data_IF_817655015804
#
_entry.id   IF_817655015804
#
_cell.length_a   1.000
_cell.length_b   1.000
_cell.length_c   1.000
_cell.angle_alpha   90.00
_cell.angle_beta   90.00
_cell.angle_gamma   90.00
#
_symmetry.space_group_name_H-M   'P 1'
#
loop_
_entity.id
_entity.type
_entity.pdbx_description
1 polymer ?
#
# COMPACT_ATOMS: atom_id res chain seq x y z
N UNK A 1 -39.19 33.56 14.53
CA UNK A 1 -37.59 33.29 12.93
C UNK A 1 -37.26 33.03 14.36
N UNK A 2 -36.28 31.72 14.90
CA UNK A 2 -36.35 30.44 13.93
C UNK A 2 -36.47 29.69 15.43
N UNK A 3 -37.17 28.75 14.86
CA UNK A 3 -37.22 26.91 14.56
C UNK A 3 -35.72 26.35 15.23
N UNK A 4 -36.11 25.52 16.06
CA UNK A 4 -36.38 24.37 15.64
C UNK A 4 -36.67 23.21 17.04
N UNK A 5 -37.58 22.50 17.38
CA UNK A 5 -38.43 21.51 17.56
C UNK A 5 -37.28 20.32 17.34
N UNK A 6 -36.63 19.97 18.42
CA UNK A 6 -35.77 18.75 18.16
C UNK A 6 -36.42 17.53 18.17
N UNK A 7 -37.04 17.21 16.93
CA UNK A 7 -37.73 15.88 16.59
C UNK A 7 -37.21 14.96 16.79
N UNK A 8 -37.86 14.07 17.16
CA UNK A 8 -38.03 12.83 17.64
C UNK A 8 -36.65 11.95 16.75
N UNK A 9 -35.52 11.87 17.20
CA UNK A 9 -34.57 10.40 16.05
C UNK A 9 -33.34 9.65 17.35
N UNK A 10 -34.28 10.18 18.77
CA UNK A 10 -33.43 8.72 19.49
C UNK A 10 -34.78 7.60 20.01
N UNK A 11 -35.21 6.83 18.88
CA UNK A 11 -35.69 5.65 18.95
C UNK A 11 -34.72 4.09 18.93
N UNK A 12 -33.26 4.24 20.31
CA UNK A 12 -33.06 3.00 20.02
C UNK A 12 -33.83 1.85 20.02
N UNK A 13 -33.56 0.53 19.54
CA UNK A 13 -34.40 -0.38 19.46
C UNK A 13 -33.96 -0.82 20.80
N UNK A 14 -34.82 -1.47 21.93
CA UNK A 14 -34.39 -2.09 23.19
C UNK A 14 -34.29 -1.14 24.00
N UNK A 15 -34.66 -0.02 24.28
CA UNK A 15 -34.87 0.73 25.91
C UNK A 15 -36.37 1.18 26.04
N UNK A 16 -36.85 0.28 26.81
CA UNK A 16 -38.51 0.88 27.34
C UNK A 16 -38.02 1.58 28.87
N UNK A 17 -38.26 2.57 28.93
CA UNK A 17 -38.81 2.88 30.52
C UNK A 17 -39.59 2.26 31.45
N UNK A 18 -39.49 1.90 32.79
CA UNK A 18 -40.26 1.50 33.44
C UNK A 18 -41.57 2.41 33.80
N UNK A 19 -42.54 1.53 33.36
CA UNK A 19 -43.73 2.19 33.97
C UNK A 19 -45.11 2.09 33.30
N UNK A 20 -44.61 1.51 31.80
CA UNK A 20 -45.78 1.48 30.61
C UNK A 20 -46.07 -0.29 30.05
N UNK A 21 -47.53 -0.57 30.79
CA UNK A 21 -48.06 -1.46 30.48
C UNK A 21 -48.64 -1.49 29.10
N UNK A 22 -48.95 -1.63 27.75
CA UNK A 22 -49.70 -1.43 26.80
C UNK A 22 -49.21 -2.65 25.60
N UNK A 23 -50.31 -3.95 25.98
CA UNK A 23 -50.72 -4.83 24.78
C UNK A 23 -50.69 -4.64 23.67
N UNK A 24 -50.06 -5.20 22.32
CA UNK A 24 -50.36 -5.11 20.93
C UNK A 24 -50.04 -5.90 20.29
N UNK A 25 -51.52 -6.93 19.72
CA UNK A 25 -51.39 -8.05 18.75
C UNK A 25 -49.99 -9.11 18.06
N UNK A 26 -50.38 -10.05 18.11
CA UNK A 26 -49.80 -10.93 17.24
C UNK A 26 -50.01 -10.69 16.04
N UNK A 27 -49.26 -10.32 15.05
CA UNK A 27 -49.62 -10.30 13.60
C UNK A 27 -48.08 -11.15 13.24
N UNK A 28 -48.50 -12.52 12.53
CA UNK A 28 -47.15 -12.72 11.94
C UNK A 28 -46.16 -12.60 10.74
N UNK A 29 -44.92 -11.87 10.72
CA UNK A 29 -44.39 -12.45 10.33
C UNK A 29 -43.03 -13.45 9.89
N UNK A 30 -43.02 -14.14 8.73
CA UNK A 30 -42.41 -15.03 8.53
C UNK A 30 -40.73 -14.59 9.29
N UNK A 31 -39.69 -14.77 10.03
CA UNK A 31 -38.47 -14.31 10.26
C UNK A 31 -37.68 -14.82 8.24
N UNK A 32 -37.76 -13.43 8.20
CA UNK A 32 -37.14 -13.44 6.89
C UNK A 32 -35.77 -13.65 7.31
N UNK A 33 -34.84 -14.52 6.83
CA UNK A 33 -33.43 -14.64 6.84
C UNK A 33 -33.00 -13.12 6.46
N UNK A 34 -32.10 -12.66 7.29
CA UNK A 34 -31.36 -11.42 6.97
C UNK A 34 -30.34 -12.24 6.06
N UNK A 35 -30.90 -12.52 5.17
CA UNK A 35 -29.60 -12.54 3.76
C UNK A 35 -28.19 -11.80 4.15
N UNK A 36 -27.01 -12.06 4.77
CA UNK A 36 -26.19 -11.36 5.25
C UNK A 36 -25.21 -10.82 3.46
N UNK A 37 -25.80 -9.96 3.52
CA UNK A 37 -25.14 -8.92 2.16
C UNK A 37 -24.00 -9.48 1.47
N UNK A 38 -24.27 -10.40 0.22
CA UNK A 38 -23.21 -11.42 -0.29
C UNK A 38 -22.45 -9.99 -0.04
N UNK A 39 -21.11 -10.54 0.10
CA UNK A 39 -19.49 -10.26 0.35
C UNK A 39 -19.29 -9.71 -0.51
N UNK A 40 -19.27 -8.26 -0.79
CA UNK A 40 -19.14 -7.39 -1.35
C UNK A 40 -18.59 -7.93 -3.04
N UNK A 41 -18.65 -8.24 -3.96
CA UNK A 41 -17.97 -9.27 -4.48
C UNK A 41 -16.79 -8.38 -5.31
N UNK A 42 -15.70 -8.63 -4.81
CA UNK A 42 -14.49 -7.94 -5.22
C UNK A 42 -14.04 -7.62 -6.66
N UNK A 43 -13.50 -6.83 -7.51
CA UNK A 43 -13.20 -6.46 -8.90
C UNK A 43 -12.77 -7.68 -9.02
N UNK A 44 -12.72 -8.48 -10.12
CA UNK A 44 -11.99 -9.11 -11.14
C UNK A 44 -11.11 -8.70 -11.50
N UNK A 45 -9.55 -8.66 -11.27
CA UNK A 45 -8.54 -8.07 -12.42
C UNK A 45 -7.68 -9.01 -13.47
N UNK A 46 -7.25 -8.84 -14.30
CA UNK A 46 -6.12 -9.44 -15.04
C UNK A 46 -4.80 -8.65 -14.43
N UNK A 47 -4.34 -9.42 -14.03
CA UNK A 47 -2.51 -9.16 -13.80
C UNK A 47 -1.71 -9.66 -14.56
N UNK A 48 -1.62 -9.06 -15.42
CA UNK A 48 0.00 -9.35 -16.73
C UNK A 48 1.53 -9.08 -15.53
N UNK A 49 2.01 -9.95 -15.99
CA UNK A 49 3.45 -9.80 -15.17
C UNK A 49 4.66 -10.39 -16.34
N UNK A 50 6.15 -10.38 -15.81
CA UNK A 50 7.32 -10.74 -16.96
C UNK A 50 7.72 -12.29 -16.51
N UNK A 51 8.51 -12.58 -16.98
CA UNK A 51 9.33 -13.99 -16.49
C UNK A 51 10.15 -14.09 -15.15
N UNK A 52 10.20 -12.63 -14.11
CA UNK A 52 10.26 -12.58 -12.74
C UNK A 52 9.47 -11.87 -12.15
N UNK A 53 8.19 -12.15 -12.67
CA UNK A 53 7.08 -11.98 -11.40
C UNK A 53 6.32 -10.55 -11.01
N UNK A 54 7.51 -9.50 -12.25
CA UNK A 54 7.28 -8.15 -11.91
C UNK A 54 5.63 -7.50 -12.94
N UNK A 55 5.03 -6.83 -11.84
CA UNK A 55 3.40 -6.86 -12.44
C UNK A 55 3.76 -5.71 -13.73
N UNK A 56 3.28 -5.60 -14.52
CA UNK A 56 3.55 -5.27 -16.14
C UNK A 56 2.75 -4.31 -16.48
N UNK A 57 1.41 -4.54 -15.79
CA UNK A 57 -0.32 -4.00 -16.24
C UNK A 57 -1.23 -4.93 -15.04
N UNK A 58 -2.13 -3.89 -14.77
CA UNK A 58 -3.06 -4.43 -14.20
C UNK A 58 -4.40 -4.00 -14.77
N UNK A 59 -5.52 -4.85 -15.81
CA UNK A 59 -6.58 -4.13 -16.03
C UNK A 59 -7.88 -4.53 -15.53
N UNK A 60 -8.61 -3.35 -15.02
CA UNK A 60 -9.98 -3.58 -14.39
C UNK A 60 -10.58 -3.24 -15.19
N UNK A 61 -11.06 -4.10 -15.31
CA UNK A 61 -12.94 -4.12 -16.80
C UNK A 61 -13.88 -4.96 -15.41
N UNK A 62 -15.13 -3.65 -15.98
CA UNK A 62 -16.31 -3.87 -15.41
C UNK A 62 -17.37 -4.55 -16.35
N UNK A 63 -17.75 -5.92 -15.68
CA UNK A 63 -18.74 -7.05 -16.26
C UNK A 63 -18.19 -7.62 -17.67
N UNK A 64 -18.57 -8.98 -17.22
CA UNK A 64 -18.03 -9.83 -18.52
C UNK A 64 -17.37 -9.85 -19.65
N UNK A 65 -16.51 -10.20 -19.37
CA UNK A 65 -15.37 -10.95 -20.41
C UNK A 65 -13.50 -11.25 -19.88
N UNK A 66 -13.90 -11.20 -18.44
CA UNK A 66 -12.37 -11.41 -17.82
C UNK A 66 -11.80 -12.86 -18.43
N UNK A 67 -12.67 -13.62 -17.74
CA UNK A 67 -12.27 -15.27 -18.11
C UNK A 67 -11.70 -15.45 -19.70
N UNK A 68 -12.99 -14.88 -20.83
CA UNK A 68 -12.41 -15.00 -22.15
C UNK A 68 -11.60 -14.29 -22.74
N UNK A 69 -11.13 -12.97 -21.90
CA UNK A 69 -9.66 -12.62 -22.10
C UNK A 69 -8.67 -13.13 -21.77
N UNK A 70 -8.97 -13.95 -20.26
CA UNK A 70 -7.54 -14.67 -19.64
C UNK A 70 -7.28 -16.27 -20.81
N UNK A 71 -8.51 -16.43 -21.22
CA UNK A 71 -8.13 -17.70 -22.10
C UNK A 71 -7.73 -17.09 -23.27
N UNK A 72 -7.96 -15.99 -23.82
CA UNK A 72 -6.75 -15.74 -25.16
C UNK A 72 -5.73 -15.30 -24.95
N UNK A 73 -5.09 -14.91 -23.71
CA UNK A 73 -3.79 -14.50 -23.16
C UNK A 73 -3.07 -15.79 -23.17
N UNK A 74 -3.93 -17.04 -22.78
CA UNK A 74 -3.02 -17.96 -21.93
C UNK A 74 -2.76 -18.62 -24.01
N UNK A 75 -4.11 -18.78 -24.49
CA UNK A 75 -3.68 -19.29 -26.33
C UNK A 75 -2.55 -18.63 -27.03
N UNK A 76 -2.21 -16.92 -26.43
CA UNK A 76 -1.30 -16.24 -27.00
C UNK A 76 -0.13 -16.32 -26.16
N UNK A 77 -0.44 -17.23 -25.07
CA UNK A 77 1.09 -17.06 -24.20
C UNK A 77 1.52 -16.18 -23.50
N UNK A 78 0.91 -15.55 -23.43
CA UNK A 78 0.83 -14.20 -22.13
C UNK A 78 1.29 -14.59 -21.09
N UNK A 79 1.98 -14.54 -20.49
CA UNK A 79 1.98 -14.64 -19.01
C UNK A 79 1.07 -13.28 -18.04
N UNK A 80 0.40 -13.90 -17.29
CA UNK A 80 -0.82 -13.63 -16.73
C UNK A 80 -1.99 -14.47 -15.55
N UNK A 81 -2.13 -13.54 -14.80
CA UNK A 81 -3.42 -14.30 -13.88
C UNK A 81 -4.61 -13.65 -13.70
N UNK A 82 -5.47 -14.17 -13.33
CA UNK A 82 -7.09 -13.78 -13.19
C UNK A 82 -7.09 -13.80 -11.69
N UNK A 83 -6.82 -12.58 -11.25
CA UNK A 83 -6.91 -12.26 -9.49
C UNK A 83 -8.35 -11.35 -9.28
N UNK A 84 -8.94 -11.58 -8.20
CA UNK A 84 -9.92 -11.81 -7.40
C UNK A 84 -9.98 -10.38 -6.41
N UNK A 85 -9.26 -9.36 -6.50
CA UNK A 85 -9.11 -8.53 -5.66
C UNK A 85 -8.44 -6.99 -5.94
N UNK A 86 -8.61 -5.92 -5.40
CA UNK A 86 -7.46 -4.93 -5.93
C UNK A 86 -5.67 -5.19 -5.98
N UNK A 87 -5.27 -4.37 -6.89
CA UNK A 87 -4.02 -4.93 -6.95
C UNK A 87 -3.00 -3.79 -7.24
N UNK A 88 -2.00 -3.15 -6.03
CA UNK A 88 -1.34 -1.96 -6.49
C UNK A 88 0.31 -2.20 -6.67
N UNK A 89 0.53 -2.13 -7.98
CA UNK A 89 1.38 -3.12 -8.87
C UNK A 89 2.85 -1.93 -8.23
N UNK A 90 2.79 -1.27 -6.97
CA UNK A 90 3.83 -0.30 -6.34
C UNK A 90 4.31 -1.76 -5.47
N UNK A 91 2.98 -2.09 -4.78
CA UNK A 91 3.42 -2.72 -3.79
C UNK A 91 3.43 -4.72 -3.58
N UNK A 92 2.69 -4.98 -4.53
CA UNK A 92 2.85 -6.06 -5.27
C UNK A 92 3.62 -7.10 -6.14
N UNK A 93 3.74 -8.53 -6.42
CA UNK A 93 4.42 -8.91 -7.67
C UNK A 93 3.68 -10.18 -7.60
N UNK A 94 3.88 -11.05 -8.73
CA UNK A 94 3.63 -12.50 -8.79
C UNK A 94 4.82 -13.35 -8.42
N UNK A 95 4.48 -13.89 -7.70
CA UNK A 95 5.47 -15.34 -7.21
C UNK A 95 4.26 -16.98 -7.28
N UNK A 96 4.78 -17.42 -7.68
CA UNK A 96 4.45 -18.94 -8.32
C UNK A 96 2.84 -19.27 -8.91
N UNK A 97 2.58 -18.14 -9.15
CA UNK A 97 0.73 -17.76 -9.73
C UNK A 97 0.00 -16.97 -8.89
N UNK A 98 0.74 -16.35 -8.00
CA UNK A 98 0.09 -15.75 -6.77
C UNK A 98 0.45 -14.64 -6.56
N UNK A 99 -0.80 -13.41 -6.56
CA UNK A 99 -0.45 -12.31 -6.15
C UNK A 99 0.12 -11.92 -4.51
N UNK A 100 1.22 -11.68 -4.73
CA UNK A 100 2.04 -11.44 -3.06
C UNK A 100 2.70 -9.88 -2.62
N UNK A 101 2.54 -9.52 -1.79
CA UNK A 101 3.53 -8.14 -1.66
C UNK A 101 4.93 -8.45 -1.85
N UNK A 102 5.08 -7.01 -2.22
CA UNK A 102 6.90 -7.21 -2.35
C UNK A 102 7.58 -7.07 -0.93
N UNK A 103 8.74 -7.54 -1.01
CA UNK A 103 9.60 -7.31 -0.09
C UNK A 103 10.02 -6.06 0.73
N UNK A 104 10.05 -6.20 2.03
CA UNK A 104 10.72 -4.70 2.86
C UNK A 104 12.25 -4.50 2.82
N UNK A 105 12.22 -3.47 2.77
CA UNK A 105 13.61 -3.28 3.13
C UNK A 105 14.19 -2.75 4.23
N UNK A 106 15.48 -3.58 5.23
CA UNK A 106 15.83 -3.11 6.56
C UNK A 106 16.56 -2.30 6.25
N UNK A 107 16.71 -1.67 7.31
CA UNK A 107 18.01 -0.45 7.36
C UNK A 107 18.12 -0.45 8.54
N UNK A 108 18.93 -0.60 8.92
CA UNK A 108 19.38 -0.31 10.38
C UNK A 108 21.08 0.62 10.41
N UNK A 109 21.20 1.88 11.60
CA UNK A 109 22.37 2.29 11.60
C UNK A 109 22.06 3.75 12.08
N UNK A 110 22.58 4.68 12.68
CA UNK A 110 22.54 5.77 12.74
C UNK A 110 21.75 6.80 11.83
N UNK A 111 20.68 6.74 11.89
CA UNK A 111 20.00 8.22 11.83
C UNK A 111 19.83 8.90 12.87
N UNK A 112 21.07 9.99 12.51
CA UNK A 112 20.86 10.89 13.57
C UNK A 112 20.91 12.40 12.54
N UNK A 113 20.74 13.13 13.36
CA UNK A 113 21.11 14.96 12.54
C UNK A 113 22.63 14.53 11.93
N UNK A 114 22.71 15.33 11.14
CA UNK A 114 24.53 15.36 10.45
C UNK A 114 24.86 16.68 10.29
N UNK A 115 26.13 16.86 10.76
CA UNK A 115 26.85 18.30 10.43
C UNK A 115 26.98 18.35 9.16
N UNK A 116 26.27 19.65 8.43
CA UNK A 116 26.97 20.15 7.46
C UNK A 116 27.81 20.82 7.37
N UNK A 117 29.32 19.63 7.68
CA UNK A 117 30.71 20.23 7.50
C UNK A 117 31.49 19.43 6.58
N UNK A 118 30.51 19.06 5.50
CA UNK A 118 31.43 17.55 4.53
C UNK A 118 32.28 16.42 5.19
N UNK A 119 32.85 16.36 6.45
CA UNK A 119 33.16 15.77 7.67
C UNK A 119 32.46 14.63 8.01
N UNK A 120 31.74 14.82 8.40
CA UNK A 120 30.38 13.99 9.37
C UNK A 120 29.75 12.91 8.50
N UNK A 121 29.98 11.54 8.60
CA UNK A 121 29.65 10.69 7.06
C UNK A 121 28.42 10.44 8.25
N UNK A 122 27.18 9.72 7.45
CA UNK A 122 26.10 9.28 7.65
C UNK A 122 26.74 8.08 7.27
N UNK A 123 26.37 6.88 7.73
CA UNK A 123 26.25 5.80 7.80
C UNK A 123 25.35 4.71 8.04
N UNK A 124 24.50 4.13 6.96
CA UNK A 124 23.14 3.49 7.04
C UNK A 124 23.47 2.11 6.08
N UNK A 125 23.14 0.55 6.99
CA UNK A 125 23.61 -0.68 6.57
C UNK A 125 22.14 -1.15 6.07
N UNK A 126 21.75 -1.71 4.95
CA UNK A 126 20.56 -2.18 4.40
C UNK A 126 20.59 -3.48 3.84
N UNK A 127 19.44 -4.28 4.02
CA UNK A 127 19.28 -5.11 3.46
C UNK A 127 17.97 -5.51 2.36
N UNK A 128 18.03 -5.64 1.39
CA UNK A 128 19.39 -6.60 0.84
C UNK A 128 20.43 -5.58 0.40
N UNK A 129 21.37 -6.73 0.67
CA UNK A 129 22.81 -5.77 -0.03
C UNK A 129 23.20 -5.06 -0.90
N UNK A 130 22.32 -5.18 -2.51
CA UNK A 130 22.74 -4.88 -3.40
C UNK A 130 21.44 -4.17 -3.96
N UNK A 131 21.79 -2.43 -3.92
CA UNK A 131 20.84 -1.61 -4.41
C UNK A 131 21.51 -0.34 -4.92
N UNK A 132 19.96 0.31 -6.06
CA UNK A 132 20.79 1.61 -5.94
C UNK A 132 20.16 2.88 -4.97
N UNK A 133 21.07 3.97 -4.58
CA UNK A 133 20.96 4.96 -3.73
C UNK A 133 21.06 6.13 -4.14
N UNK A 134 19.68 7.10 -4.06
CA UNK A 134 19.96 8.00 -4.51
C UNK A 134 19.84 9.03 -3.09
N UNK A 135 20.20 10.20 -3.55
CA UNK A 135 20.26 11.37 -2.48
C UNK A 135 20.32 12.59 -2.74
N UNK A 136 18.92 12.93 -2.47
CA UNK A 136 18.60 14.34 -3.23
C UNK A 136 18.09 16.10 -2.30
N UNK A 137 18.61 16.42 -2.45
CA UNK A 137 18.39 17.88 -1.49
C UNK A 137 17.50 18.99 -2.12
N UNK A 138 16.66 19.24 -1.36
CA UNK A 138 15.66 20.22 -1.95
C UNK A 138 15.19 19.88 -3.60
N UNK A 139 14.73 18.58 -3.96
CA UNK A 139 14.78 17.89 -5.15
C UNK A 139 15.37 17.51 -6.31
N UNK A 140 16.97 18.35 -5.74
CA UNK A 140 18.30 17.85 -6.41
C UNK A 140 18.93 17.03 -6.39
N UNK A 141 19.03 15.90 -6.86
CA UNK A 141 20.30 14.90 -7.05
C UNK A 141 21.39 15.83 -6.62
N UNK A 142 21.94 14.76 -5.55
CA UNK A 142 23.32 15.42 -4.87
C UNK A 142 24.40 14.10 -4.69
N UNK A 143 23.82 12.91 -4.86
CA UNK A 143 24.55 11.48 -4.92
C UNK A 143 24.02 10.29 -5.32
N UNK A 144 24.45 9.84 -6.15
CA UNK A 144 24.21 8.95 -6.48
C UNK A 144 25.58 7.72 -6.54
N UNK A 145 24.29 6.29 -5.95
CA UNK A 145 25.89 5.23 -5.53
C UNK A 145 24.96 3.42 -6.18
N UNK A 146 25.12 3.02 -6.29
CA UNK A 146 25.33 1.87 -6.88
C UNK A 146 26.19 0.67 -5.33
N UNK A 147 25.18 0.19 -4.84
CA UNK A 147 26.44 -0.41 -2.98
C UNK A 147 25.44 -1.87 -3.59
N UNK A 148 26.84 -2.42 -3.04
CA UNK A 148 26.99 -3.65 -3.28
C UNK A 148 27.13 -4.80 -2.14
N UNK A 149 27.86 -3.97 -1.05
CA UNK A 149 28.11 -4.83 0.42
C UNK A 149 26.92 -4.76 1.21
N UNK A 150 25.50 -3.78 1.39
CA UNK A 150 24.95 -2.90 2.03
C UNK A 150 24.97 -2.07 2.90
N UNK A 151 26.47 -1.25 2.62
CA UNK A 151 26.34 -0.07 3.60
C UNK A 151 26.45 1.66 2.57
N UNK A 152 25.99 2.34 2.79
CA UNK A 152 25.79 3.50 2.31
C UNK A 152 26.69 4.48 2.85
N UNK A 153 27.23 5.43 2.65
CA UNK A 153 28.05 6.18 3.23
C UNK A 153 28.40 7.26 2.76
N UNK A 154 27.78 8.89 3.04
CA UNK A 154 27.82 9.81 2.50
C UNK A 154 28.31 10.99 3.63
N UNK A 155 28.79 11.66 2.99
CA UNK A 155 28.69 13.23 3.86
C UNK A 155 28.04 13.91 3.24
N UNK A 156 27.72 14.88 4.11
CA UNK A 156 26.88 16.14 3.56
C UNK A 156 27.20 18.10 3.76
N UNK A 157 27.04 18.40 2.87
CA UNK A 157 28.15 19.79 2.80
C UNK A 157 27.27 21.30 2.78
N UNK A 158 25.94 21.24 3.20
CA UNK A 158 24.78 22.25 3.28
C UNK A 158 23.98 21.83 3.80
N UNK A 159 23.33 22.52 4.96
CA UNK A 159 22.09 22.27 5.89
C UNK A 159 20.96 22.12 5.30
N UNK A 160 20.01 20.79 5.59
CA UNK A 160 18.17 20.50 4.84
C UNK A 160 18.23 19.67 4.99
N UNK A 161 17.14 19.15 4.42
CA UNK A 161 16.63 17.69 4.71
C UNK A 161 16.53 17.06 3.54
N UNK A 162 17.57 15.66 3.58
CA UNK A 162 18.28 15.16 2.23
C UNK A 162 17.30 13.88 2.40
N UNK A 163 16.42 14.01 1.44
CA UNK A 163 15.29 12.64 0.55
C UNK A 163 16.46 11.62 0.48
N UNK A 164 17.36 10.37 1.22
CA UNK A 164 17.30 9.22 0.73
C UNK A 164 16.72 8.32 0.00
N UNK A 165 16.45 7.95 -1.11
CA UNK A 165 16.01 6.95 -2.11
C UNK A 165 16.78 5.44 -2.30
N UNK A 166 15.93 4.65 -1.71
CA UNK A 166 17.12 3.03 -1.60
C UNK A 166 16.38 2.38 -2.57
N UNK A 167 16.36 1.78 -3.86
CA UNK A 167 16.02 1.20 -5.21
C UNK A 167 16.68 -0.31 -5.20
N UNK A 168 16.93 -1.42 -4.32
CA UNK A 168 16.94 -3.12 -4.13
C UNK A 168 16.34 -3.14 -5.60
N UNK A 169 17.12 -4.32 -5.81
CA UNK A 169 16.29 -5.18 -7.11
C UNK A 169 14.88 -5.69 -6.21
N UNK A 170 14.38 -5.99 -7.87
CA UNK A 170 13.31 -7.15 -7.76
C UNK A 170 13.37 -8.46 -6.61
N UNK A 171 12.50 -8.62 -5.62
CA UNK A 171 11.19 -8.11 -5.50
C UNK A 171 10.95 -7.12 -4.30
N UNK A 172 12.08 -6.35 -4.02
CA UNK A 172 11.75 -5.51 -2.79
C UNK A 172 11.06 -4.16 -3.26
N UNK A 173 10.36 -3.47 -2.54
CA UNK A 173 10.19 -2.26 -2.52
C UNK A 173 10.97 -1.04 -2.56
N UNK A 174 10.47 -0.18 -3.24
CA UNK A 174 11.87 1.00 -2.70
C UNK A 174 11.57 2.04 -1.33
N UNK A 175 12.22 2.11 -0.70
CA UNK A 175 11.76 2.98 0.55
C UNK A 175 12.71 4.31 0.32
N UNK A 176 12.18 5.46 0.84
CA UNK A 176 12.54 6.38 1.37
C UNK A 176 12.92 6.83 2.82
N UNK A 177 13.64 7.36 2.90
CA UNK A 177 14.24 8.18 4.78
C UNK A 177 14.56 9.45 4.24
N UNK A 178 14.25 10.33 5.30
CA UNK A 178 14.47 11.62 5.08
C UNK A 178 15.70 11.94 6.50
N UNK A 179 17.07 12.76 5.78
CA UNK A 179 17.91 12.99 7.08
C UNK A 179 18.38 14.57 7.10
N UNK A 180 18.27 14.92 8.54
CA UNK A 180 18.48 16.56 8.92
C UNK A 180 19.61 16.60 9.10
N UNK A 181 20.37 17.23 7.87
CA UNK A 181 21.62 18.35 7.89
C UNK A 181 21.53 19.72 9.06
N UNK A 182 22.27 19.69 10.01
CA UNK A 182 22.10 21.05 10.40
C UNK A 182 24.05 21.60 10.09
N UNK A 183 23.95 22.93 10.25
CA UNK A 183 25.18 23.51 10.51
C UNK A 183 25.92 23.23 11.31
N UNK A 184 27.12 23.42 10.86
CA UNK A 184 28.30 22.86 11.97
C UNK A 184 28.33 23.29 13.22
#
# INVERSE_FOLDING_TARGET
>A
MTGVTLDGAWAVAGYLPPGGSAQAAAGGAETAALEEPAAASRPKVIVRHDGNGVITAVTLQVEMGMETLSEKYAEMGIPHILYDGEVDIANAWVKNGEVVPKLDVEISGELRTVKADGEDLLQLTVSPAEFDATVALDGVMVHFEHVTDGMLSFAVDHPGIYAIFIAPAHPYRLKRLDVEAVAP
#
